data_IF_124539643194
#
_entry.id   IF_124539643194
#
_cell.length_a   1.000
_cell.length_b   1.000
_cell.length_c   1.000
_cell.angle_alpha   90.00
_cell.angle_beta   90.00
_cell.angle_gamma   90.00
#
_symmetry.space_group_name_H-M   'P 1'
#
loop_
_entity.id
_entity.type
_entity.pdbx_description
1 polymer ?
#
# COMPACT_ATOMS: atom_id res chain seq x y z
N UNK A 1 41.74 -4.67 -27.33
CA UNK A 1 40.74 -4.50 -27.60
C UNK A 1 39.16 -4.22 -27.71
N UNK A 2 38.49 -5.43 -27.17
CA UNK A 2 37.39 -6.14 -28.10
C UNK A 2 36.27 -4.93 -28.39
N UNK A 3 35.63 -4.62 -29.63
CA UNK A 3 34.83 -4.04 -29.80
C UNK A 3 33.48 -4.72 -30.11
N UNK A 4 32.21 -4.66 -29.08
CA UNK A 4 31.21 -4.99 -29.19
C UNK A 4 29.94 -4.55 -29.91
N UNK A 5 29.52 -5.42 -30.88
CA UNK A 5 28.36 -4.37 -31.48
C UNK A 5 27.05 -4.72 -31.26
N UNK A 6 26.33 -4.05 -30.60
CA UNK A 6 25.07 -3.65 -29.63
C UNK A 6 23.98 -2.92 -30.95
N UNK A 7 22.90 -4.18 -31.34
CA UNK A 7 21.84 -3.22 -31.66
C UNK A 7 21.10 -3.19 -30.57
N UNK A 8 20.64 -2.12 -30.29
CA UNK A 8 19.72 -1.38 -29.71
C UNK A 8 18.38 -0.98 -30.56
N UNK A 9 17.22 -0.46 -29.52
CA UNK A 9 16.49 0.52 -30.05
C UNK A 9 16.36 1.76 -28.68
N UNK A 10 15.26 2.28 -28.97
CA UNK A 10 15.25 3.95 -28.76
C UNK A 10 13.95 3.38 -28.02
N UNK A 11 14.03 2.95 -26.41
CA UNK A 11 12.50 2.55 -25.43
C UNK A 11 13.34 3.23 -23.90
N UNK A 12 12.67 4.39 -23.96
CA UNK A 12 12.11 4.92 -22.83
C UNK A 12 11.49 3.62 -21.65
N UNK A 13 11.58 3.88 -20.68
CA UNK A 13 12.53 4.60 -19.56
C UNK A 13 14.24 4.03 -19.88
N UNK A 14 14.22 2.30 -20.75
CA UNK A 14 15.33 2.01 -20.21
C UNK A 14 17.06 2.21 -21.02
N UNK A 15 16.49 2.85 -22.08
CA UNK A 15 17.71 3.35 -23.11
C UNK A 15 16.78 4.58 -24.38
N UNK A 16 18.04 5.64 -23.94
CA UNK A 16 17.65 6.51 -24.72
C UNK A 16 18.96 7.02 -25.73
N UNK A 17 18.70 6.78 -26.93
CA UNK A 17 19.58 7.43 -28.14
C UNK A 17 19.39 8.60 -28.14
N UNK A 18 20.74 9.07 -28.82
CA UNK A 18 21.29 10.50 -29.30
C UNK A 18 22.35 10.44 -30.29
N UNK A 19 22.03 10.59 -30.99
CA UNK A 19 23.20 10.81 -32.65
C UNK A 19 24.09 12.15 -32.14
N UNK A 20 25.44 11.54 -32.51
CA UNK A 20 26.26 12.44 -32.29
C UNK A 20 27.83 12.76 -33.73
N UNK A 21 27.93 13.04 -34.42
CA UNK A 21 28.57 13.17 -35.67
C UNK A 21 27.91 11.89 -36.67
N UNK A 22 27.10 11.32 -37.13
CA UNK A 22 26.33 10.45 -38.19
C UNK A 22 26.76 9.43 -37.01
N UNK A 23 27.26 8.77 -35.42
CA UNK A 23 27.34 7.61 -35.24
C UNK A 23 26.01 7.88 -33.96
N UNK A 24 25.58 6.90 -33.61
CA UNK A 24 24.86 6.46 -32.51
C UNK A 24 25.16 6.04 -30.98
N UNK A 25 24.85 6.90 -30.18
CA UNK A 25 25.59 6.78 -28.97
C UNK A 25 24.50 6.31 -27.88
N UNK A 26 24.67 5.85 -26.80
CA UNK A 26 23.84 5.72 -25.38
C UNK A 26 23.66 6.62 -24.52
N UNK A 27 22.78 7.76 -24.42
CA UNK A 27 22.84 8.98 -23.84
C UNK A 27 22.68 7.96 -22.13
N UNK A 28 21.71 8.07 -21.74
CA UNK A 28 20.85 7.85 -20.90
C UNK A 28 20.13 5.89 -20.18
N UNK A 29 19.61 5.95 -19.64
CA UNK A 29 18.42 4.92 -19.22
C UNK A 29 19.62 3.85 -18.34
N UNK A 30 18.50 2.82 -17.87
CA UNK A 30 18.94 1.80 -16.88
C UNK A 30 19.91 0.82 -17.61
N UNK A 31 19.34 0.60 -18.77
CA UNK A 31 20.44 0.03 -19.60
C UNK A 31 21.84 0.08 -20.04
N UNK A 32 21.56 1.54 -20.57
CA UNK A 32 22.84 2.50 -20.90
C UNK A 32 23.85 2.45 -19.84
N UNK A 33 23.17 2.65 -18.70
CA UNK A 33 24.10 2.54 -17.25
C UNK A 33 24.78 1.51 -17.35
N UNK A 34 24.32 0.30 -16.97
CA UNK A 34 24.45 -1.05 -16.88
C UNK A 34 25.79 -1.62 -17.94
N UNK A 35 25.12 -1.08 -19.50
CA UNK A 35 26.31 -1.08 -20.71
C UNK A 35 27.49 -0.29 -20.16
N UNK A 36 27.94 0.51 -19.69
CA UNK A 36 28.65 1.38 -19.86
C UNK A 36 29.55 1.01 -18.70
N UNK A 37 28.92 0.23 -17.17
CA UNK A 37 29.60 -0.26 -16.44
C UNK A 37 30.34 -1.49 -16.69
N UNK A 38 29.56 -2.51 -17.62
CA UNK A 38 30.33 -3.53 -17.69
C UNK A 38 31.31 -3.22 -19.12
N UNK A 39 31.40 -2.23 -19.93
CA UNK A 39 32.15 -1.79 -20.68
C UNK A 39 33.77 -1.41 -20.10
N UNK A 40 33.31 -0.77 -18.56
CA UNK A 40 34.55 0.01 -18.04
C UNK A 40 35.34 -1.22 -17.49
N UNK A 41 34.33 -2.60 -16.80
CA UNK A 41 34.46 -3.48 -15.90
C UNK A 41 35.34 -5.02 -16.44
N UNK A 42 35.11 -4.84 -17.59
CA UNK A 42 35.79 -5.92 -18.57
C UNK A 42 36.65 -4.96 -20.03
N UNK A 43 36.30 -3.96 -20.01
CA UNK A 43 37.89 -3.60 -21.10
C UNK A 43 37.35 -3.76 -22.18
N UNK A 44 36.12 -3.29 -22.74
CA UNK A 44 35.16 -3.18 -24.36
C UNK A 44 34.78 -2.27 -24.40
N UNK A 45 34.97 -2.19 -26.01
CA UNK A 45 34.40 -0.51 -26.61
C UNK A 45 32.97 -1.10 -27.07
N UNK A 46 31.96 -0.06 -27.16
CA UNK A 46 30.40 -0.38 -27.51
C UNK A 46 30.53 0.04 -28.81
N UNK A 47 30.11 -0.51 -30.14
CA UNK A 47 29.46 0.39 -31.19
C UNK A 47 27.77 -0.24 -31.10
N UNK A 48 27.09 0.95 -31.26
CA UNK A 48 25.83 1.03 -31.37
C UNK A 48 24.90 0.57 -32.65
N UNK A 49 24.21 -0.08 -33.17
CA UNK A 49 23.44 -0.24 -34.09
C UNK A 49 21.67 0.27 -34.04
N UNK A 50 21.89 1.33 -34.36
CA UNK A 50 20.24 1.55 -34.09
C UNK A 50 18.98 0.61 -34.74
N UNK A 51 17.84 0.44 -34.32
CA UNK A 51 17.10 -0.53 -34.67
C UNK A 51 15.79 0.30 -34.68
N UNK A 52 15.14 0.30 -35.84
CA UNK A 52 13.55 1.18 -35.34
C UNK A 52 12.31 0.19 -34.54
N UNK A 53 12.90 -1.10 -35.37
CA UNK A 53 11.80 -1.97 -34.61
C UNK A 53 12.36 -3.30 -33.89
N UNK A 54 11.51 -4.21 -33.12
CA UNK A 54 12.28 -5.60 -32.84
C UNK A 54 12.50 -6.66 -34.42
N UNK A 55 11.72 -5.99 -35.44
CA UNK A 55 11.31 -7.20 -35.94
C UNK A 55 9.89 -8.31 -36.39
N UNK A 56 9.70 -8.64 -37.38
CA UNK A 56 8.67 -9.14 -38.13
C UNK A 56 9.18 -10.38 -38.96
N UNK A 57 8.68 -11.60 -38.53
CA UNK A 57 9.10 -12.63 -39.25
C UNK A 57 8.27 -13.15 -40.96
N UNK A 58 8.77 -12.96 -41.91
CA UNK A 58 8.96 -12.87 -43.12
C UNK A 58 7.71 -14.51 -43.42
N UNK A 59 7.52 -14.93 -44.76
CA UNK A 59 6.88 -15.96 -45.18
C UNK A 59 7.83 -16.80 -45.69
N UNK A 60 9.29 -15.77 -46.14
CA UNK A 60 10.71 -16.79 -46.16
C UNK A 60 11.38 -17.20 -45.16
N UNK A 61 10.43 -17.53 -43.63
CA UNK A 61 11.60 -17.53 -42.76
C UNK A 61 12.64 -17.04 -42.42
N UNK A 62 12.81 -15.81 -42.81
CA UNK A 62 13.70 -15.20 -42.41
C UNK A 62 13.21 -13.39 -41.21
N UNK A 63 13.76 -12.92 -40.31
CA UNK A 63 13.54 -12.25 -39.99
C UNK A 63 14.29 -10.83 -40.13
N UNK A 64 13.50 -9.75 -40.10
CA UNK A 64 13.48 -8.28 -40.44
C UNK A 64 14.43 -7.49 -39.04
N UNK A 65 14.79 -6.48 -39.15
CA UNK A 65 15.26 -5.59 -38.01
C UNK A 65 16.37 -6.23 -37.17
N UNK A 66 16.42 -6.01 -35.82
CA UNK A 66 16.68 -6.38 -34.86
C UNK A 66 17.04 -8.42 -34.73
N UNK A 67 15.69 -8.97 -35.38
CA UNK A 67 16.21 -10.00 -35.19
C UNK A 67 16.72 -10.92 -36.72
N UNK A 68 16.64 -9.91 -37.52
CA UNK A 68 17.35 -10.40 -38.43
C UNK A 68 19.23 -10.33 -38.45
N UNK A 69 19.29 -9.46 -37.82
CA UNK A 69 20.71 -8.57 -37.63
C UNK A 69 21.52 -9.79 -36.86
N UNK A 70 20.85 -10.11 -35.93
CA UNK A 70 21.09 -11.05 -34.80
C UNK A 70 20.89 -12.61 -35.69
N UNK A 71 20.08 -13.30 -36.02
CA UNK A 71 20.09 -14.35 -37.40
C UNK A 71 21.04 -14.86 -38.31
N UNK A 72 21.57 -13.24 -39.11
CA UNK A 72 22.73 -12.81 -40.20
C UNK A 72 23.79 -12.80 -39.41
N UNK A 73 24.37 -13.27 -37.90
CA UNK A 73 25.48 -12.76 -37.48
C UNK A 73 26.41 -11.32 -38.06
N UNK A 74 25.57 -10.39 -38.25
CA UNK A 74 26.33 -9.47 -38.43
C UNK A 74 26.24 -8.19 -37.23
N UNK A 75 25.79 -8.28 -36.13
CA UNK A 75 25.39 -7.84 -34.70
C UNK A 75 26.90 -9.09 -34.06
N UNK A 76 27.39 -8.99 -33.37
CA UNK A 76 28.26 -9.67 -32.53
C UNK A 76 27.81 -10.18 -31.51
N UNK A 77 26.63 -10.03 -30.87
CA UNK A 77 25.61 -10.48 -29.93
C UNK A 77 24.58 -11.70 -30.31
N UNK A 78 25.19 -12.88 -30.63
CA UNK A 78 24.57 -14.30 -29.83
C UNK A 78 24.59 -14.10 -28.76
N UNK A 79 23.99 -13.82 -28.14
CA UNK A 79 24.29 -14.30 -26.41
C UNK A 79 24.85 -15.30 -26.14
N UNK A 80 25.86 -15.15 -25.62
CA UNK A 80 26.55 -16.43 -24.33
C UNK A 80 27.23 -17.07 -25.27
N UNK A 81 28.65 -17.25 -24.94
CA UNK A 81 29.71 -17.90 -25.40
C UNK A 81 28.86 -19.54 -24.48
N UNK A 82 29.30 -20.42 -25.66
CA UNK A 82 28.65 -21.82 -24.74
C UNK A 82 28.57 -22.04 -23.27
N UNK A 83 30.20 -21.72 -22.89
CA UNK A 83 30.69 -21.79 -21.23
C UNK A 83 29.92 -21.16 -20.59
N UNK A 84 29.44 -19.73 -20.80
CA UNK A 84 28.67 -19.32 -19.57
C UNK A 84 26.94 -19.67 -19.47
N UNK A 85 26.72 -20.79 -20.64
CA UNK A 85 25.41 -20.93 -20.34
C UNK A 85 25.05 -21.44 -18.99
N UNK A 86 25.67 -22.46 -18.70
CA UNK A 86 25.50 -23.37 -17.26
C UNK A 86 25.50 -22.44 -15.90
N UNK A 87 26.53 -21.31 -16.17
CA UNK A 87 26.68 -20.26 -15.30
C UNK A 87 25.35 -19.49 -15.26
N UNK A 88 24.78 -18.90 -16.14
CA UNK A 88 23.74 -18.53 -16.11
C UNK A 88 22.21 -19.34 -16.06
N UNK A 89 22.27 -20.31 -16.37
CA UNK A 89 20.92 -21.21 -15.56
C UNK A 89 21.45 -22.02 -14.42
N UNK A 90 22.65 -21.55 -13.82
CA UNK A 90 22.67 -22.04 -12.57
C UNK A 90 22.66 -20.83 -11.70
N UNK A 91 22.74 -19.81 -12.54
CA UNK A 91 22.20 -18.19 -11.63
C UNK A 91 21.18 -18.22 -11.65
N UNK A 92 20.18 -18.73 -12.57
CA UNK A 92 19.07 -18.59 -12.71
C UNK A 92 17.75 -19.16 -11.76
N UNK A 93 18.52 -20.67 -11.76
CA UNK A 93 18.24 -21.58 -10.76
C UNK A 93 18.46 -21.02 -9.24
N UNK A 94 19.70 -20.65 -9.09
CA UNK A 94 19.87 -20.15 -7.62
C UNK A 94 18.68 -18.92 -7.06
N UNK A 95 18.88 -17.95 -8.27
CA UNK A 95 17.51 -16.62 -8.31
C UNK A 95 16.60 -17.34 -7.56
N UNK A 96 15.66 -18.34 -8.90
CA UNK A 96 14.51 -19.21 -8.65
C UNK A 96 14.52 -19.70 -6.96
N UNK A 97 15.43 -20.48 -6.50
CA UNK A 97 15.24 -20.69 -4.98
C UNK A 97 15.53 -19.60 -4.74
N UNK A 98 16.15 -18.67 -4.45
CA UNK A 98 15.95 -17.95 -3.13
C UNK A 98 15.03 -17.01 -3.35
N UNK A 99 14.82 -16.35 -4.52
CA UNK A 99 12.93 -15.78 -4.88
C UNK A 99 11.55 -16.58 -4.15
N UNK A 100 11.56 -17.82 -4.15
CA UNK A 100 10.82 -19.00 -3.54
C UNK A 100 11.29 -19.31 -1.56
N UNK A 101 12.45 -19.37 -1.08
CA UNK A 101 12.81 -19.18 -0.15
C UNK A 101 12.08 -17.80 0.54
N UNK A 102 12.22 -16.64 0.15
CA UNK A 102 12.07 -15.22 0.30
C UNK A 102 10.13 -15.56 0.36
N UNK A 103 10.09 -15.36 -0.37
CA UNK A 103 8.44 -15.71 -0.51
C UNK A 103 7.44 -16.45 0.30
N UNK A 104 8.59 -17.76 0.93
CA UNK A 104 7.97 -18.46 1.71
C UNK A 104 7.97 -17.69 3.18
N UNK A 105 9.37 -16.92 3.27
CA UNK A 105 9.82 -16.52 4.53
C UNK A 105 8.30 -14.93 4.43
N UNK A 106 8.37 -14.25 3.58
CA UNK A 106 7.42 -13.40 3.49
C UNK A 106 6.06 -13.92 3.98
N UNK A 107 5.58 -14.89 2.88
CA UNK A 107 4.50 -15.08 3.28
C UNK A 107 3.74 -15.95 5.07
N UNK A 108 5.00 -16.68 5.08
CA UNK A 108 4.82 -17.26 6.97
C UNK A 108 4.67 -16.37 7.59
N UNK A 109 5.66 -14.74 7.69
CA UNK A 109 5.41 -13.29 8.29
C UNK A 109 4.07 -12.64 8.13
N UNK A 110 3.47 -13.02 6.71
CA UNK A 110 2.41 -12.26 6.81
C UNK A 110 1.44 -13.04 7.25
N UNK A 111 1.59 -14.14 7.75
CA UNK A 111 0.41 -15.50 7.81
C UNK A 111 0.03 -15.31 9.72
N UNK A 112 1.34 -15.16 10.40
CA UNK A 112 1.12 -14.66 11.01
C UNK A 112 0.03 -13.23 11.29
N UNK A 113 -1.44 -13.66 11.92
CA UNK A 113 -2.06 -12.83 12.26
C UNK A 113 -1.77 -11.98 13.16
N UNK A 114 -1.58 -10.49 12.94
CA UNK A 114 -0.80 -9.60 13.83
C UNK A 114 -2.07 -9.39 14.87
N UNK A 115 -2.37 -10.38 15.33
CA UNK A 115 -3.63 -10.31 16.85
C UNK A 115 -3.90 -9.17 17.13
N UNK A 116 -3.73 -7.85 16.64
CA UNK A 116 -4.03 -6.31 17.39
C UNK A 116 -5.67 -6.73 17.53
N UNK A 117 -5.63 -6.64 18.88
CA UNK A 117 -6.89 -7.62 20.10
C UNK A 117 -7.53 -6.22 19.58
N UNK A 118 -8.73 -6.31 18.52
CA UNK A 118 -9.76 -5.09 18.26
C UNK A 118 -10.36 -4.69 19.12
N UNK A 119 -10.63 -3.45 19.39
CA UNK A 119 -11.04 -2.66 20.86
C UNK A 119 -12.68 -2.76 20.39
N UNK A 120 -13.62 -3.48 20.37
CA UNK A 120 -14.71 -3.82 19.52
C UNK A 120 -16.11 -3.18 20.68
N UNK A 121 -15.72 -2.85 22.00
CA UNK A 121 -16.45 -2.31 23.20
C UNK A 121 -16.04 -0.77 23.57
N UNK A 122 -16.85 -0.37 23.61
CA UNK A 122 -16.37 1.19 24.51
C UNK A 122 -15.72 1.16 26.06
N UNK A 123 -15.62 0.11 26.79
CA UNK A 123 -14.95 -0.33 27.70
C UNK A 123 -13.66 -0.65 28.05
N UNK A 124 -13.21 -1.30 26.71
CA UNK A 124 -11.79 -1.95 26.23
C UNK A 124 -11.24 -0.89 25.82
N UNK A 125 -11.81 0.48 25.13
CA UNK A 125 -11.11 1.52 24.88
C UNK A 125 -10.59 2.06 25.56
N UNK A 126 -11.47 2.40 26.86
CA UNK A 126 -11.25 2.84 28.36
C UNK A 126 -10.33 2.42 29.20
N UNK A 127 -10.25 0.63 29.13
CA UNK A 127 -9.28 -0.08 29.59
C UNK A 127 -7.82 0.58 29.04
N UNK A 128 -8.14 0.24 27.88
CA UNK A 128 -6.47 0.05 27.14
C UNK A 128 -6.09 1.82 27.12
N UNK A 129 -7.17 2.65 26.72
CA UNK A 129 -6.97 4.34 27.57
C UNK A 129 -6.29 4.20 28.91
N UNK A 130 -6.30 3.78 30.05
CA UNK A 130 -6.28 3.91 31.29
C UNK A 130 -5.10 3.07 31.61
N UNK A 131 -4.41 1.95 30.76
CA UNK A 131 -2.89 1.16 30.25
C UNK A 131 -2.29 2.19 29.40
N UNK A 132 -2.41 2.88 29.18
CA UNK A 132 -1.71 3.95 28.17
C UNK A 132 -1.18 3.21 26.81
N UNK A 133 -1.88 2.56 26.46
CA UNK A 133 -1.44 1.62 25.50
C UNK A 133 -2.20 2.34 24.23
N UNK A 134 -2.99 3.17 24.21
CA UNK A 134 -3.93 3.43 23.18
C UNK A 134 -4.61 5.50 23.69
N UNK A 135 -4.02 6.35 22.90
CA UNK A 135 -4.34 8.06 22.82
C UNK A 135 -5.57 8.22 22.02
N UNK A 136 -6.56 8.22 22.55
CA UNK A 136 -7.81 8.67 21.58
C UNK A 136 -7.15 10.51 21.24
N UNK A 137 -7.77 10.26 20.20
CA UNK A 137 -7.25 11.63 19.34
C UNK A 137 -8.78 11.90 18.81
N UNK A 138 -9.31 13.32 19.08
CA UNK A 138 -10.68 13.45 18.17
C UNK A 138 -10.10 15.43 18.07
N UNK A 139 -10.63 15.56 16.80
CA UNK A 139 -10.76 16.45 15.87
C UNK A 139 -11.35 17.93 16.72
N UNK A 140 -10.70 18.87 17.17
CA UNK A 140 -11.69 19.69 17.41
C UNK A 140 -13.02 20.54 16.18
N UNK A 141 -13.01 20.27 15.14
CA UNK A 141 -13.95 20.36 14.60
C UNK A 141 -15.13 19.58 14.05
N UNK A 142 -15.41 18.58 14.54
CA UNK A 142 -16.03 17.57 14.30
C UNK A 142 -17.57 17.91 15.36
N UNK A 143 -18.36 18.02 14.90
CA UNK A 143 -19.50 17.78 15.93
C UNK A 143 -19.88 16.50 16.29
N UNK A 144 -18.87 15.43 16.55
CA UNK A 144 -18.73 14.69 17.21
C UNK A 144 -17.89 14.53 18.76
N UNK A 145 -16.89 16.18 18.31
CA UNK A 145 -16.35 16.03 19.83
C UNK A 145 -17.09 17.11 20.66
N UNK A 146 -17.81 18.26 19.75
CA UNK A 146 -18.84 18.87 20.60
C UNK A 146 -19.78 18.02 21.69
N UNK A 147 -20.33 17.22 20.89
CA UNK A 147 -21.47 16.01 21.61
C UNK A 147 -20.65 15.61 22.75
N UNK A 148 -19.26 14.61 22.71
CA UNK A 148 -18.89 14.11 23.68
C UNK A 148 -18.60 15.05 24.60
N UNK A 149 -18.22 16.65 24.70
CA UNK A 149 -17.21 17.25 25.33
C UNK A 149 -18.96 17.93 26.28
N UNK A 150 -19.96 17.49 25.62
CA UNK A 150 -21.44 18.01 26.09
C UNK A 150 -21.84 16.88 27.20
N UNK A 151 -21.46 15.73 27.10
CA UNK A 151 -21.83 14.99 27.68
C UNK A 151 -20.80 14.57 28.79
N UNK A 152 -19.48 15.23 28.71
CA UNK A 152 -18.88 15.40 30.06
C UNK A 152 -19.15 16.14 30.64
N UNK A 153 -19.62 17.10 30.11
CA UNK A 153 -20.12 18.37 31.20
C UNK A 153 -21.30 18.14 31.94
N UNK A 154 -22.09 17.07 31.47
CA UNK A 154 -23.35 17.10 32.09
C UNK A 154 -23.16 15.83 33.11
N UNK A 155 -22.17 14.92 32.87
CA UNK A 155 -21.45 13.67 33.73
C UNK A 155 -21.24 14.82 34.77
N UNK A 156 -19.83 15.95 34.74
CA UNK A 156 -19.37 16.22 35.51
C UNK A 156 -20.17 16.83 36.69
N UNK A 157 -21.50 17.99 35.89
CA UNK A 157 -22.49 18.48 37.05
C UNK A 157 -23.48 17.26 37.78
N UNK A 158 -23.65 16.57 36.92
CA UNK A 158 -23.98 14.84 37.75
C UNK A 158 -23.41 15.05 39.23
N UNK A 159 -22.36 14.95 38.89
CA UNK A 159 -21.07 14.14 40.16
C UNK A 159 -20.86 15.44 41.23
N UNK A 160 -21.40 16.30 40.87
CA UNK A 160 -21.46 17.38 41.81
C UNK A 160 -22.74 17.47 42.62
N UNK A 161 -23.66 16.68 42.57
CA UNK A 161 -24.65 16.09 43.27
C UNK A 161 -24.45 15.86 44.60
N UNK A 162 -24.55 16.60 45.74
CA UNK A 162 -24.32 15.91 46.98
C UNK A 162 -25.22 14.66 47.47
N UNK A 163 -24.94 13.55 47.06
CA UNK A 163 -25.36 12.01 47.57
C UNK A 163 -25.49 11.40 46.42
N UNK A 164 -24.93 10.79 45.22
CA UNK A 164 -24.93 10.34 44.17
C UNK A 164 -23.45 9.73 44.25
N UNK A 165 -23.41 8.79 44.46
CA UNK A 165 -22.40 7.76 45.27
C UNK A 165 -22.49 6.68 43.58
N UNK A 166 -22.27 7.12 42.48
CA UNK A 166 -22.87 6.35 41.31
C UNK A 166 -21.34 5.59 40.68
N UNK A 167 -20.40 5.12 41.68
CA UNK A 167 -19.55 3.68 41.97
C UNK A 167 -19.62 3.29 43.26
N UNK A 168 -20.40 2.14 42.89
CA UNK A 168 -20.35 0.98 44.15
C UNK A 168 -19.27 0.28 43.30
N UNK A 169 -18.00 -0.07 43.68
CA UNK A 169 -16.36 -0.65 43.11
C UNK A 169 -17.00 -1.95 43.83
N UNK A 170 -17.96 -3.10 43.94
CA UNK A 170 -18.25 -4.52 44.09
C UNK A 170 -18.82 -5.29 43.31
N UNK A 171 -19.39 -4.51 42.13
CA UNK A 171 -20.26 -5.75 41.12
C UNK A 171 -19.31 -5.33 39.66
N UNK A 172 -18.80 -4.32 39.50
CA UNK A 172 -18.35 -4.40 37.91
C UNK A 172 -19.40 -4.27 36.98
N UNK A 173 -21.03 -3.44 37.48
CA UNK A 173 -21.64 -3.64 36.54
C UNK A 173 -21.95 -2.03 36.18
N UNK A 174 -21.62 -1.62 35.01
CA UNK A 174 -22.13 -0.47 34.64
C UNK A 174 -23.39 -0.05 34.34
N UNK A 175 -23.43 0.87 35.17
CA UNK A 175 -25.53 1.19 35.20
C UNK A 175 -25.59 2.02 34.24
N UNK A 176 -24.90 2.02 33.01
CA UNK A 176 -25.68 2.77 31.62
C UNK A 176 -26.67 2.54 31.45
N UNK A 177 -27.26 1.52 31.48
CA UNK A 177 -28.77 0.94 31.10
C UNK A 177 -30.13 1.50 32.41
N UNK A 178 -29.58 2.28 33.09
CA UNK A 178 -30.02 2.54 34.31
C UNK A 178 -30.13 3.98 33.96
N UNK A 179 -29.21 4.77 33.53
CA UNK A 179 -28.66 5.98 33.01
C UNK A 179 -29.73 6.49 31.81
N UNK A 180 -29.57 5.32 30.98
CA UNK A 180 -30.32 5.24 29.56
C UNK A 180 -31.94 5.15 29.73
N UNK A 181 -32.42 4.65 30.90
CA UNK A 181 -33.95 4.16 31.11
C UNK A 181 -34.46 5.77 31.63
N UNK A 182 -33.13 6.57 32.34
CA UNK A 182 -33.69 7.33 32.92
C UNK A 182 -33.63 8.87 32.06
N UNK A 183 -33.22 8.86 31.15
CA UNK A 183 -32.84 9.63 29.54
C UNK A 183 -33.83 9.68 28.84
N UNK A 184 -34.22 7.84 28.46
CA UNK A 184 -35.47 7.77 27.70
C UNK A 184 -36.88 8.23 27.87
N UNK A 185 -37.02 8.95 29.55
CA UNK A 185 -38.40 9.35 30.11
C UNK A 185 -38.17 11.03 30.10
N UNK A 186 -37.02 11.56 29.75
CA UNK A 186 -37.21 13.14 29.63
C UNK A 186 -37.87 14.02 28.70
N UNK A 187 -38.66 15.07 28.64
CA UNK A 187 -39.42 15.38 27.70
C UNK A 187 -38.76 15.31 26.52
N UNK A 188 -37.08 16.10 26.66
CA UNK A 188 -36.47 16.41 25.24
C UNK A 188 -35.75 15.40 24.55
N UNK A 189 -35.88 14.16 25.18
CA UNK A 189 -35.52 12.73 24.45
C UNK A 189 -36.59 12.16 23.36
N UNK A 190 -37.82 12.58 23.95
CA UNK A 190 -39.66 12.27 23.29
C UNK A 190 -39.88 13.49 22.27
N UNK A 191 -39.82 14.51 22.84
CA UNK A 191 -39.56 15.30 21.37
C UNK A 191 -38.75 15.30 20.17
N UNK A 192 -37.30 14.75 20.30
CA UNK A 192 -36.35 14.83 19.33
C UNK A 192 -37.07 13.30 18.76
N UNK A 193 -36.95 12.37 19.55
CA UNK A 193 -37.74 11.48 18.43
C UNK A 193 -39.09 11.34 17.93
N UNK A 194 -39.68 12.50 18.38
CA UNK A 194 -41.29 12.54 17.60
C UNK A 194 -40.71 13.28 16.46
N UNK A 195 -39.17 14.24 16.33
CA UNK A 195 -38.82 15.08 15.42
C UNK A 195 -38.25 13.87 13.88
N UNK A 196 -37.65 12.88 14.70
CA UNK A 196 -36.79 12.19 13.68
C UNK A 196 -38.12 11.29 12.82
N UNK A 197 -38.89 10.72 13.49
CA UNK A 197 -40.34 10.16 12.69
C UNK A 197 -40.56 10.60 11.34
N UNK A 198 -40.63 12.16 11.56
CA UNK A 198 -41.54 12.98 10.47
C UNK A 198 -40.28 12.88 9.41
N UNK A 199 -39.08 12.63 9.57
CA UNK A 199 -37.95 12.32 8.70
C UNK A 199 -38.10 11.02 7.32
N UNK A 200 -37.44 11.66 6.10
CA UNK A 200 -37.79 10.40 5.13
C UNK A 200 -37.24 9.11 5.64
N UNK A 201 -37.43 8.07 5.13
CA UNK A 201 -36.77 6.75 5.63
C UNK A 201 -35.57 6.72 5.15
N UNK A 202 -34.91 7.59 3.72
CA UNK A 202 -33.38 7.37 3.40
C UNK A 202 -32.78 7.87 4.43
N UNK A 203 -33.80 9.20 4.92
CA UNK A 203 -32.53 9.68 6.18
C UNK A 203 -32.91 9.31 7.58
N UNK A 204 -33.39 8.64 7.78
CA UNK A 204 -33.68 7.71 8.86
C UNK A 204 -32.22 6.76 9.44
N UNK A 205 -32.16 5.98 8.23
CA UNK A 205 -31.30 4.97 8.44
C UNK A 205 -29.83 5.77 9.06
N UNK A 206 -29.18 6.70 7.95
CA UNK A 206 -28.33 7.26 7.42
C UNK A 206 -27.93 8.36 9.52
N UNK A 207 -29.07 9.09 9.84
CA UNK A 207 -29.42 10.01 11.24
C UNK A 207 -29.22 8.61 12.14
N UNK A 208 -29.75 6.99 11.85
CA UNK A 208 -29.93 6.55 13.31
C UNK A 208 -28.29 5.94 13.13
N UNK A 209 -27.53 5.33 12.07
CA UNK A 209 -26.21 5.21 12.20
C UNK A 209 -25.23 6.52 12.87
N UNK A 210 -25.58 7.68 12.43
CA UNK A 210 -24.84 8.62 13.56
C UNK A 210 -25.13 8.35 14.94
N UNK A 211 -26.54 8.40 15.16
CA UNK A 211 -27.00 8.39 16.45
C UNK A 211 -26.81 7.01 16.67
N UNK A 212 -25.80 6.25 16.85
CA UNK A 212 -25.55 4.23 16.78
C UNK A 212 -23.83 4.85 17.31
N UNK A 213 -23.55 6.13 16.55
CA UNK A 213 -21.91 6.16 16.82
C UNK A 213 -22.23 7.46 18.30
N UNK A 214 -23.36 7.90 18.32
CA UNK A 214 -23.20 8.86 18.95
C UNK A 214 -23.56 8.50 20.58
N UNK A 215 -23.78 7.15 20.90
CA UNK A 215 -24.43 6.73 22.36
C UNK A 215 -23.56 5.73 22.80
N UNK A 216 -22.35 5.12 21.76
CA UNK A 216 -20.98 4.44 22.30
C UNK A 216 -20.33 5.30 22.62
#
# INVERSE_FOLDING_TARGET
MVTLKVATADIPPFVYLREVNGTWIMNRGIEAELLHLMSQYLNFSIQLLKCDNLGVKLDNNTWTELFGLIANKNSSLPLIPGSLRPVFTGWLWACLVLTSSYSGCLYSLMSFPTRVKTINTVEELAEAQREHRVRVIATTSDAYYDMIRSLSKSCDKLRSHPGSSYYDNERGECKYQECYKKLSHTKEFKDLNKQLDSLPEETKAKKAYERYIFYL
#
